data_IF_708051171739
#
_entry.id   IF_708051171739
#
_cell.length_a   1.000
_cell.length_b   1.000
_cell.length_c   1.000
_cell.angle_alpha   90.00
_cell.angle_beta   90.00
_cell.angle_gamma   90.00
#
_symmetry.space_group_name_H-M   'P 1'
#
loop_
_entity.id
_entity.type
_entity.pdbx_description
1 polymer ?
#
# COMPACT_ATOMS: atom_id res chain seq x y z
N UNK A 1 -4.22 -3.08 -16.00
CA UNK A 1 -3.30 -2.06 -16.29
C UNK A 1 -3.06 -2.45 -14.59
N UNK A 2 -1.63 -2.18 -14.50
CA UNK A 2 -0.69 -1.84 -13.45
C UNK A 2 0.10 -1.07 -12.97
N UNK A 3 0.12 -0.27 -11.67
CA UNK A 3 1.14 0.69 -11.34
C UNK A 3 1.32 0.59 -9.99
N UNK A 4 2.73 0.55 -9.96
CA UNK A 4 3.64 0.82 -8.86
C UNK A 4 4.01 2.44 -7.85
N UNK A 5 3.34 2.35 -6.59
CA UNK A 5 3.63 3.15 -6.23
C UNK A 5 4.18 3.21 -4.78
N UNK A 6 4.21 4.33 -3.75
CA UNK A 6 4.80 4.79 -2.57
C UNK A 6 2.95 5.21 -2.00
N UNK A 7 2.57 4.81 -1.15
CA UNK A 7 1.87 5.40 0.16
C UNK A 7 2.25 4.64 1.30
N UNK A 8 1.32 5.17 2.50
CA UNK A 8 1.24 5.21 3.81
C UNK A 8 -0.06 4.53 3.67
N UNK A 9 0.11 3.59 5.00
CA UNK A 9 -1.16 2.64 5.66
C UNK A 9 -1.91 3.68 6.58
N UNK A 10 -3.24 4.12 6.25
CA UNK A 10 -3.62 4.67 7.82
C UNK A 10 -4.75 3.87 8.55
N UNK A 11 -5.23 2.70 7.50
CA UNK A 11 -5.78 1.77 8.15
C UNK A 11 -5.58 0.43 7.79
N UNK A 12 -5.58 -1.03 8.68
CA UNK A 12 -5.76 -2.03 7.94
C UNK A 12 -6.10 -2.83 8.67
N UNK A 13 -7.27 -3.77 7.58
CA UNK A 13 -8.35 -5.02 8.63
C UNK A 13 -7.90 -6.14 7.88
N UNK A 14 -6.91 -6.98 8.81
CA UNK A 14 -7.06 -8.14 8.31
C UNK A 14 -7.77 -9.17 7.70
N UNK A 15 -8.60 -9.36 8.49
CA UNK A 15 -10.03 -10.26 8.17
C UNK A 15 -9.99 -9.51 6.74
N UNK A 16 -10.74 -8.86 6.33
CA UNK A 16 -11.54 -8.22 5.18
C UNK A 16 -10.18 -8.07 4.16
N UNK A 17 -9.34 -8.23 4.54
CA UNK A 17 -7.77 -8.14 3.65
C UNK A 17 -7.97 -6.76 2.64
N UNK A 18 -8.38 -5.80 3.43
CA UNK A 18 -8.33 -4.24 3.10
C UNK A 18 -7.22 -3.15 3.79
N UNK A 19 -7.03 -2.16 3.12
CA UNK A 19 -6.47 -1.25 3.74
C UNK A 19 -6.56 -0.22 3.23
N UNK A 20 -6.82 1.19 3.66
CA UNK A 20 -7.02 2.40 3.48
C UNK A 20 -5.68 2.99 2.94
N UNK A 21 -5.15 3.21 2.03
CA UNK A 21 -3.87 3.92 2.00
C UNK A 21 -3.48 5.18 1.34
N UNK A 22 -3.27 5.99 2.11
CA UNK A 22 -2.54 7.49 1.26
C UNK A 22 -1.52 7.13 0.72
N UNK A 23 -1.62 7.97 -0.60
CA UNK A 23 -0.33 7.70 -1.76
C UNK A 23 -0.23 8.98 -2.18
N UNK A 24 0.93 9.29 -1.98
CA UNK A 24 1.59 10.45 -2.57
C UNK A 24 1.48 11.13 -3.51
N UNK A 25 1.82 12.11 -4.11
CA UNK A 25 1.27 12.55 -5.59
C UNK A 25 2.45 11.33 -6.63
N UNK A 26 1.73 10.65 -8.18
CA UNK A 26 2.29 10.73 -8.66
C UNK A 26 3.22 11.39 -9.94
N UNK A 27 4.04 12.53 -9.68
CA UNK A 27 4.31 13.36 -10.51
C UNK A 27 4.58 13.40 -12.15
N UNK A 28 4.89 11.92 -12.24
CA UNK A 28 4.83 11.27 -13.55
C UNK A 28 3.92 10.84 -14.47
N UNK A 29 2.94 10.97 -13.17
CA UNK A 29 1.48 10.76 -14.16
C UNK A 29 -0.09 11.52 -14.09
N UNK A 30 0.70 12.95 -13.41
CA UNK A 30 -0.05 13.98 -13.40
C UNK A 30 -1.19 13.75 -12.00
N UNK A 31 -0.63 13.10 -11.19
CA UNK A 31 -1.71 12.53 -10.35
C UNK A 31 -1.42 12.94 -9.13
N UNK A 32 -2.49 13.97 -8.24
CA UNK A 32 -2.80 14.38 -7.24
C UNK A 32 -2.43 13.22 -6.14
N UNK A 33 -1.95 13.50 -4.78
CA UNK A 33 -1.89 12.29 -3.55
C UNK A 33 -3.46 12.33 -3.56
N UNK A 34 -4.00 10.63 -3.20
CA UNK A 34 -5.53 10.67 -2.79
C UNK A 34 -5.30 9.24 -1.72
N UNK A 35 -6.52 9.41 -0.90
CA UNK A 35 -6.41 8.53 0.52
C UNK A 35 -7.51 7.67 -0.99
N UNK A 36 -7.19 5.90 -0.66
CA UNK A 36 -8.39 5.06 -1.05
C UNK A 36 -7.76 4.18 -0.44
N UNK A 37 -9.52 2.99 -0.67
CA UNK A 37 -9.31 1.59 0.06
C UNK A 37 -8.40 0.65 -1.05
N UNK A 38 -7.95 0.15 -0.66
CA UNK A 38 -6.86 -1.77 -0.92
C UNK A 38 -7.26 -2.56 -1.13
N UNK A 39 -7.55 -3.59 -1.91
CA UNK A 39 -8.01 -5.25 -1.27
C UNK A 39 -6.75 -5.49 -1.56
N UNK A 40 -5.82 -6.78 -0.88
CA UNK A 40 -5.01 -7.33 -0.72
C UNK A 40 -5.33 -9.12 -1.86
N UNK A 41 -4.34 -8.93 -2.50
CA UNK A 41 -4.42 -10.72 -3.27
C UNK A 41 -4.35 -11.48 -2.32
N UNK A 42 -4.93 -12.86 -2.40
CA UNK A 42 -4.70 -13.40 -1.56
C UNK A 42 -3.37 -14.12 -0.90
N UNK A 43 -2.39 -14.43 -2.01
CA UNK A 43 -1.21 -14.27 -2.00
C UNK A 43 -0.33 -13.42 -1.18
N UNK A 44 -1.08 -12.76 -0.77
CA UNK A 44 -0.11 -11.50 0.08
C UNK A 44 -0.06 -11.46 1.50
N UNK A 45 1.00 -11.93 2.05
CA UNK A 45 1.51 -12.15 3.50
C UNK A 45 1.10 -10.80 4.48
N UNK A 46 -0.15 -10.53 5.24
CA UNK A 46 -0.46 -9.14 5.77
C UNK A 46 0.27 -9.39 7.58
N UNK A 47 1.07 -10.39 7.95
CA UNK A 47 1.40 -10.16 9.05
C UNK A 47 2.14 -9.03 9.14
N UNK A 48 3.19 -9.00 8.54
CA UNK A 48 4.29 -7.87 8.20
C UNK A 48 4.06 -6.39 8.20
N UNK A 49 2.69 -6.10 8.21
CA UNK A 49 1.78 -4.98 7.88
C UNK A 49 1.08 -4.15 8.76
N UNK A 50 1.57 -3.29 9.17
CA UNK A 50 0.67 -2.57 10.44
C UNK A 50 0.38 -0.93 9.87
N UNK A 51 -0.45 -0.53 10.33
CA UNK A 51 -1.26 1.17 10.04
C UNK A 51 0.19 2.28 10.40
N UNK A 52 0.42 3.02 9.87
CA UNK A 52 1.67 3.95 9.49
C UNK A 52 2.84 3.69 8.85
N UNK A 53 2.56 2.48 8.35
CA UNK A 53 4.09 2.01 7.52
C UNK A 53 3.70 1.96 6.35
N UNK A 54 5.00 2.96 5.62
CA UNK A 54 4.77 3.40 4.39
C UNK A 54 5.19 1.83 3.34
N UNK A 55 4.72 1.70 1.85
CA UNK A 55 5.05 0.46 1.44
C UNK A 55 4.99 1.45 0.10
N UNK A 56 6.02 0.34 -0.70
CA UNK A 56 6.35 0.67 -2.21
C UNK A 56 5.26 -0.72 -2.63
N UNK A 57 4.40 -0.44 -3.15
CA UNK A 57 3.43 -1.53 -3.94
C UNK A 57 2.96 -1.35 -5.52
N UNK A 58 2.91 -2.55 -6.06
CA UNK A 58 2.07 -2.61 -6.63
C UNK A 58 0.54 -3.49 -7.51
N UNK A 59 -0.42 -2.58 -7.51
CA UNK A 59 -1.55 -2.74 -7.69
C UNK A 59 -2.11 -2.41 -8.87
N UNK A 60 -3.43 -3.79 -9.18
CA UNK A 60 -4.24 -3.40 -10.71
C UNK A 60 -5.81 -2.87 -10.31
N UNK A 61 -6.11 -2.27 -11.47
CA UNK A 61 -7.46 -2.12 -11.51
C UNK A 61 -8.39 -3.31 -12.02
N UNK A 62 -9.35 -3.90 -11.13
CA UNK A 62 -9.97 -4.99 -11.60
C UNK A 62 -11.39 -4.86 -11.18
N UNK A 63 -12.65 -4.57 -11.99
CA UNK A 63 -13.81 -4.46 -12.24
C UNK A 63 -14.02 -3.33 -11.02
N UNK A 64 -13.27 -2.11 -11.78
CA UNK A 64 -13.19 -0.62 -10.51
C UNK A 64 -12.84 -0.80 -9.55
N UNK A 65 -12.18 -2.11 -8.70
CA UNK A 65 -11.61 -2.25 -7.46
C UNK A 65 -10.16 -2.05 -7.12
N UNK A 66 -9.46 -1.62 -6.63
CA UNK A 66 -7.83 -1.34 -6.87
C UNK A 66 -7.08 -2.58 -5.57
N UNK A 67 -6.66 -3.74 -6.51
CA UNK A 67 -6.02 -4.88 -5.73
C UNK A 67 -4.68 -4.67 -5.67
N UNK A 68 -3.89 -5.22 -4.64
CA UNK A 68 -2.56 -4.78 -4.40
C UNK A 68 -2.11 -6.35 -4.78
N UNK A 69 -1.28 -6.13 -5.92
CA UNK A 69 -0.80 -7.63 -6.32
C UNK A 69 0.73 -7.86 -6.19
N UNK A 70 1.51 -7.18 -5.33
CA UNK A 70 2.83 -6.94 -5.02
C UNK A 70 3.00 -6.18 -4.24
N UNK A 71 3.81 -6.17 -2.57
CA UNK A 71 4.98 -5.67 -1.79
C UNK A 71 6.07 -5.38 -2.21
N UNK A 72 7.15 -4.37 -2.66
CA UNK A 72 7.99 -4.25 -3.21
C UNK A 72 8.88 -4.10 -1.70
N UNK A 73 8.50 -3.28 -0.99
CA UNK A 73 9.32 -2.09 -0.24
C UNK A 73 8.22 -2.20 1.27
N UNK A 74 8.39 -1.87 2.43
CA UNK A 74 7.72 -1.39 3.69
C UNK A 74 8.77 -1.07 4.62
N UNK A 75 8.48 0.38 4.82
CA UNK A 75 9.17 0.71 6.05
C UNK A 75 8.55 0.94 7.33
N UNK A 76 8.83 -0.30 7.79
CA UNK A 76 8.17 0.20 9.68
C UNK A 76 9.29 1.56 9.67
N UNK A 77 8.77 2.06 10.83
CA UNK A 77 9.41 3.82 11.22
C UNK A 77 10.22 3.08 12.38
N UNK A 78 11.26 2.39 12.51
CA UNK A 78 11.75 1.26 13.14
C UNK A 78 13.49 1.92 13.04
N UNK A 79 13.73 2.71 14.05
CA UNK A 79 14.80 3.66 14.59
C UNK A 79 15.73 2.82 14.30
N UNK A 80 16.44 3.20 13.18
CA UNK A 80 18.09 3.00 12.75
C UNK A 80 18.74 3.57 14.74
N UNK A 81 18.62 3.23 15.67
CA UNK A 81 19.54 3.51 16.56
C UNK A 81 20.65 1.95 16.43
N UNK A 82 21.37 2.37 15.67
CA UNK A 82 22.50 1.55 15.82
C UNK A 82 23.50 2.15 17.08
N UNK A 83 23.82 0.72 17.42
CA UNK A 83 24.95 0.14 18.85
C UNK A 83 25.95 0.80 18.49
#
# INVERSE_FOLDING_TARGET
>A
NMATVIGTINSIDKAQRTANISRGAIEKWNRDPATMDFMFAEHIDLNPLAAQQQLTFTFSVQHGEFVIQRIDAASSMQSHSGH
#
